data_IF_273838350846
#
_entry.id   IF_273838350846
#
_cell.length_a   1.000
_cell.length_b   1.000
_cell.length_c   1.000
_cell.angle_alpha   90.00
_cell.angle_beta   90.00
_cell.angle_gamma   90.00
#
_symmetry.space_group_name_H-M   'P 1'
#
loop_
_entity.id
_entity.type
_entity.pdbx_description
1 polymer ?
#
# COMPACT_ATOMS: atom_id res chain seq x y z
N UNK A 1 -9.43 -36.65 12.54
CA UNK A 1 -10.01 -35.23 12.73
C UNK A 1 -10.06 -34.26 11.40
N UNK A 2 -11.07 -33.91 11.25
CA UNK A 2 -11.24 -32.65 10.47
C UNK A 2 -10.49 -31.49 10.98
N UNK A 3 -9.94 -30.78 10.78
CA UNK A 3 -9.69 -29.12 10.70
C UNK A 3 -11.12 -29.16 10.66
N UNK A 4 -12.61 -28.31 11.29
CA UNK A 4 -13.15 -27.69 10.53
C UNK A 4 -12.54 -26.17 10.05
N UNK A 5 -12.28 -25.74 8.68
CA UNK A 5 -12.32 -24.39 8.58
C UNK A 5 -13.10 -23.68 8.88
N UNK A 6 -12.76 -23.03 9.76
CA UNK A 6 -13.53 -21.97 10.65
C UNK A 6 -13.65 -21.16 9.40
N UNK A 7 -14.79 -20.77 8.54
CA UNK A 7 -14.98 -19.90 7.11
C UNK A 7 -14.45 -18.14 8.05
N UNK A 8 -13.85 -17.81 8.17
CA UNK A 8 -13.45 -16.73 8.77
C UNK A 8 -13.91 -16.05 7.95
N UNK A 9 -14.99 -15.02 7.87
CA UNK A 9 -15.10 -13.35 7.27
C UNK A 9 -14.25 -12.29 7.42
N UNK A 10 -13.40 -12.45 7.04
CA UNK A 10 -12.40 -11.16 6.57
C UNK A 10 -13.02 -9.92 6.70
N UNK A 11 -13.98 -9.99 6.18
CA UNK A 11 -15.02 -8.65 5.70
C UNK A 11 -15.89 -8.01 6.88
N UNK A 12 -15.71 -8.96 7.99
CA UNK A 12 -16.68 -8.81 8.89
C UNK A 12 -16.00 -7.82 9.91
N UNK A 13 -16.84 -6.43 10.43
CA UNK A 13 -15.85 -5.32 10.88
C UNK A 13 -15.26 -5.34 12.32
N UNK A 14 -15.78 -6.79 12.85
CA UNK A 14 -14.28 -6.23 13.96
C UNK A 14 -13.06 -6.97 13.44
N UNK A 15 -13.07 -8.06 12.79
CA UNK A 15 -11.57 -8.56 11.80
C UNK A 15 -10.90 -7.37 10.88
N UNK A 16 -11.82 -6.42 10.03
CA UNK A 16 -11.46 -5.25 9.52
C UNK A 16 -10.62 -4.43 10.42
N UNK A 17 -11.29 -4.51 11.56
CA UNK A 17 -10.81 -3.32 12.71
C UNK A 17 -9.24 -4.19 12.74
N UNK A 18 -9.14 -5.56 13.25
CA UNK A 18 -7.99 -5.83 13.85
C UNK A 18 -6.94 -5.93 12.54
N UNK A 19 -7.34 -6.16 11.60
CA UNK A 19 -6.46 -6.33 10.69
C UNK A 19 -5.87 -5.03 10.20
N UNK A 20 -6.55 -3.86 10.21
CA UNK A 20 -5.94 -2.78 10.45
C UNK A 20 -5.36 -2.18 11.39
N UNK A 21 -5.43 -2.55 12.46
CA UNK A 21 -4.79 -2.15 13.43
C UNK A 21 -3.13 -2.84 13.56
N UNK A 22 -3.23 -4.46 12.96
CA UNK A 22 -1.84 -4.80 13.40
C UNK A 22 -1.03 -4.40 11.95
N UNK A 23 -1.58 -3.63 10.43
CA UNK A 23 -1.03 -2.84 9.84
C UNK A 23 -0.46 -1.60 10.04
N UNK A 24 -1.41 -1.19 10.91
CA UNK A 24 -0.60 -0.03 11.50
C UNK A 24 0.43 -0.38 12.55
N UNK A 25 0.41 -1.44 12.87
CA UNK A 25 1.63 -1.86 13.96
C UNK A 25 3.01 -1.81 12.85
N UNK A 26 2.77 -3.00 12.15
CA UNK A 26 2.91 -2.75 10.75
C UNK A 26 4.15 -1.74 10.25
N UNK A 27 3.28 -0.57 10.21
CA UNK A 27 3.97 0.90 9.53
C UNK A 27 4.48 1.21 10.57
N UNK A 28 4.18 1.00 11.80
CA UNK A 28 4.87 2.10 13.10
C UNK A 28 6.36 0.98 13.08
N UNK A 29 6.42 -0.08 12.90
CA UNK A 29 8.02 -1.04 13.72
C UNK A 29 8.58 -0.86 11.73
N UNK A 30 7.98 -0.36 10.71
CA UNK A 30 8.61 0.06 9.33
C UNK A 30 8.58 -1.15 8.73
N UNK A 31 7.63 -2.11 9.47
CA UNK A 31 7.61 -3.37 8.60
C UNK A 31 6.58 -3.30 7.39
N UNK A 32 6.76 -2.31 6.46
CA UNK A 32 5.98 -1.63 5.22
C UNK A 32 5.47 -2.67 4.17
N UNK A 33 6.61 -3.30 3.47
CA UNK A 33 6.16 -4.50 2.76
C UNK A 33 5.23 -5.39 3.52
N UNK A 34 5.16 -6.09 4.65
CA UNK A 34 4.16 -7.02 5.06
C UNK A 34 3.09 -6.28 5.28
N UNK A 35 2.55 -4.40 5.50
CA UNK A 35 1.82 -4.09 6.04
C UNK A 35 0.66 -3.91 4.30
N UNK A 36 1.77 -3.96 3.23
CA UNK A 36 1.20 -4.01 1.91
C UNK A 36 0.71 -5.55 1.51
N UNK A 37 1.17 -6.47 1.53
CA UNK A 37 0.94 -8.17 1.81
C UNK A 37 -0.45 -8.04 2.50
N UNK A 38 -0.02 -7.52 3.74
CA UNK A 38 -1.10 -7.84 4.26
C UNK A 38 -2.54 -7.19 3.86
N UNK A 39 -2.88 -6.27 3.33
CA UNK A 39 -3.94 -5.46 2.28
C UNK A 39 -4.41 -6.14 1.35
N UNK A 40 -3.16 -6.40 0.63
CA UNK A 40 -3.51 -7.16 -0.76
C UNK A 40 -3.93 -8.72 -0.63
N UNK A 41 -3.47 -9.45 0.69
CA UNK A 41 -4.14 -10.64 0.60
C UNK A 41 -5.33 -10.54 1.25
N UNK A 42 -5.60 -10.02 2.28
CA UNK A 42 -7.42 -9.64 2.46
C UNK A 42 -8.12 -9.16 2.09
N UNK A 43 -7.73 -8.15 1.56
CA UNK A 43 -8.62 -7.27 0.34
C UNK A 43 -9.44 -6.44 1.57
N UNK A 44 -8.73 -5.90 2.79
CA UNK A 44 -9.94 -5.91 3.67
C UNK A 44 -9.75 -3.84 4.02
N UNK A 45 -9.11 -3.33 3.32
CA UNK A 45 -8.24 -1.90 3.05
C UNK A 45 -7.60 -1.53 2.10
N UNK A 46 -7.95 -0.83 1.16
CA UNK A 46 -7.45 -0.34 -0.42
C UNK A 46 -6.35 1.26 -0.01
N UNK A 47 -5.65 0.77 0.25
CA UNK A 47 -4.20 1.86 0.84
C UNK A 47 -4.24 3.04 -0.66
N UNK A 48 -5.47 4.23 -0.70
CA UNK A 48 -5.19 4.54 -2.40
C UNK A 48 -3.89 5.73 -2.16
N UNK A 49 -3.46 6.19 -1.19
CA UNK A 49 -1.49 6.77 -1.15
C UNK A 49 -0.83 5.70 -1.40
N UNK A 50 -0.70 4.76 -1.15
CA UNK A 50 0.48 3.62 -1.62
C UNK A 50 -0.10 3.41 -3.15
N UNK A 51 -0.81 2.76 -3.83
CA UNK A 51 -1.14 2.97 -5.01
C UNK A 51 -0.79 4.05 -5.52
N UNK A 52 -1.02 5.13 -5.38
CA UNK A 52 -1.03 6.42 -5.33
C UNK A 52 0.93 6.62 -5.44
N UNK A 53 1.59 6.48 -4.74
CA UNK A 53 3.05 6.32 -5.19
C UNK A 53 3.39 5.68 -6.12
N UNK A 54 2.97 4.11 -6.37
CA UNK A 54 3.58 3.09 -7.50
C UNK A 54 3.15 3.50 -8.44
N UNK A 55 1.91 4.03 -8.94
CA UNK A 55 1.27 4.42 -10.60
C UNK A 55 2.20 5.78 -10.59
N UNK A 56 2.55 6.84 -9.88
CA UNK A 56 3.28 8.35 -9.94
C UNK A 56 5.26 7.53 -10.42
N UNK A 57 5.28 6.64 -9.69
CA UNK A 57 6.82 5.94 -9.58
C UNK A 57 7.11 5.25 -10.84
N UNK A 58 5.73 5.09 -11.55
CA UNK A 58 5.94 3.93 -12.41
C UNK A 58 6.01 2.21 -12.40
N UNK A 59 6.17 2.10 -10.90
CA UNK A 59 5.83 0.85 -10.85
C UNK A 59 4.87 -0.19 -10.90
N UNK A 60 4.15 -0.20 -12.37
CA UNK A 60 3.20 -0.57 -12.91
C UNK A 60 2.59 -2.03 -12.53
N UNK A 61 3.85 -2.48 -12.89
CA UNK A 61 3.61 -4.61 -12.46
C UNK A 61 3.34 -4.34 -10.74
N UNK A 62 3.74 -3.70 -10.09
CA UNK A 62 3.59 -3.60 -8.57
C UNK A 62 2.08 -3.22 -8.07
N UNK A 63 1.77 -2.33 -8.71
CA UNK A 63 0.27 -1.69 -8.73
C UNK A 63 -0.74 -2.18 -9.28
N UNK A 64 -0.72 -3.31 -10.57
CA UNK A 64 -1.66 -4.33 -11.02
C UNK A 64 -1.50 -5.38 -9.94
N UNK A 65 -0.23 -5.51 -9.68
CA UNK A 65 -0.70 -6.72 -8.19
C UNK A 65 -1.45 -6.70 -7.02
N UNK A 66 -1.20 -5.01 -6.70
CA UNK A 66 -1.42 -4.72 -5.65
C UNK A 66 -3.18 -4.29 -5.71
N UNK A 67 -3.69 -4.42 -7.09
CA UNK A 67 -5.20 -4.13 -7.80
C UNK A 67 -5.74 -5.79 -7.52
N UNK A 68 -5.35 -6.45 -7.91
CA UNK A 68 -5.27 -8.40 -8.08
C UNK A 68 -5.91 -8.73 -6.64
N UNK A 69 -5.65 -7.78 -5.93
CA UNK A 69 -5.83 -8.18 -3.95
C UNK A 69 -7.66 -7.81 -3.88
N UNK A 70 -7.99 -7.13 -4.76
CA UNK A 70 -9.40 -6.32 -4.51
C UNK A 70 -10.47 -6.98 -5.78
N UNK A 71 -9.99 -7.00 -6.87
CA UNK A 71 -10.46 -7.25 -7.94
C UNK A 71 -9.98 -7.68 -9.19
N UNK A 72 -10.51 -8.69 -9.85
CA UNK A 72 -10.04 -8.99 -11.23
C UNK A 72 -10.49 -8.49 -12.30
N UNK A 73 -9.79 -8.66 -13.48
CA UNK A 73 -9.34 -7.79 -15.09
C UNK A 73 -10.85 -7.80 -15.64
N UNK A 74 -11.59 -8.99 -15.55
CA UNK A 74 -12.85 -8.90 -15.82
C UNK A 74 -14.41 -8.99 -15.14
N UNK A 75 -13.86 -8.47 -13.72
CA UNK A 75 -14.90 -8.51 -12.75
C UNK A 75 -15.81 -7.27 -13.03
N UNK A 76 -15.83 -5.97 -13.92
CA UNK A 76 -16.90 -5.57 -13.45
C UNK A 76 -16.11 -3.95 -15.17
N UNK A 77 -16.69 -3.19 -15.42
CA UNK A 77 -16.42 -2.25 -16.65
C UNK A 77 -15.29 -1.37 -15.65
N UNK A 78 -15.41 -1.26 -14.18
CA UNK A 78 -14.79 -0.26 -13.86
C UNK A 78 -13.20 -0.86 -13.55
N UNK A 79 -13.48 -2.27 -12.91
CA UNK A 79 -11.96 -2.71 -12.75
C UNK A 79 -11.11 -2.99 -14.26
N UNK A 80 -12.16 -3.32 -15.73
CA UNK A 80 -11.62 -3.44 -16.92
C UNK A 80 -10.64 -2.21 -16.92
N UNK A 81 -11.49 -1.50 -16.69
CA UNK A 81 -10.80 -0.05 -17.25
C UNK A 81 -9.88 0.65 -16.32
N UNK A 82 -9.33 0.11 -14.65
CA UNK A 82 -8.14 0.39 -13.90
C UNK A 82 -7.03 -0.09 -14.43
N UNK A 83 -7.29 -1.96 -15.12
CA UNK A 83 -6.20 -2.46 -15.87
C UNK A 83 -5.93 -1.78 -16.90
N UNK A 84 -6.28 -1.70 -17.52
CA UNK A 84 -6.43 -0.95 -19.21
C UNK A 84 -5.72 0.63 -19.03
N UNK A 85 -5.71 1.34 -17.99
CA UNK A 85 -5.24 2.43 -17.65
C UNK A 85 -3.60 2.50 -17.62
N UNK A 86 -3.23 1.09 -16.65
CA UNK A 86 -2.33 1.24 -16.13
C UNK A 86 -0.88 0.31 -17.15
N UNK A 87 -1.73 -0.59 -17.93
CA UNK A 87 -1.33 -1.31 -19.41
C UNK A 87 -1.03 -0.03 -20.40
N UNK A 88 -1.99 0.73 -20.38
CA UNK A 88 -2.03 2.07 -21.65
C UNK A 88 -0.41 3.18 -21.24
N UNK A 89 -0.70 3.03 -20.09
CA UNK A 89 0.62 4.21 -19.55
C UNK A 89 1.66 3.50 -19.48
N UNK A 90 1.88 2.39 -18.80
CA UNK A 90 3.27 1.23 -19.02
C UNK A 90 3.59 1.25 -20.73
N UNK A 91 2.74 0.89 -21.64
CA UNK A 91 2.67 0.49 -22.71
C UNK A 91 3.23 2.00 -23.80
N UNK A 92 2.58 3.34 -23.04
CA UNK A 92 3.25 4.67 -23.66
C UNK A 92 4.80 5.05 -22.94
N UNK A 93 5.47 4.47 -21.99
CA UNK A 93 6.18 4.80 -21.30
C UNK A 93 7.38 3.85 -22.26
N UNK A 94 7.24 2.51 -22.27
CA UNK A 94 7.88 1.87 -23.01
C UNK A 94 7.95 2.34 -24.49
N UNK A 95 7.32 2.67 -25.09
CA UNK A 95 7.12 3.61 -26.30
C UNK A 95 8.42 4.46 -26.27
N UNK A 96 8.15 5.64 -25.51
CA UNK A 96 9.49 6.74 -25.06
C UNK A 96 10.38 6.13 -24.97
N UNK A 97 10.68 5.25 -24.01
CA UNK A 97 12.41 4.75 -24.02
C UNK A 97 12.82 4.15 -25.18
N UNK A 98 11.68 4.16 -26.46
CA UNK A 98 12.76 3.21 -27.70
C UNK A 98 12.43 1.64 -27.56
N UNK A 99 11.92 1.20 -26.62
CA UNK A 99 11.62 -0.44 -26.57
C UNK A 99 10.58 -1.14 -27.12
N UNK A 100 10.75 -0.85 -28.36
CA UNK A 100 9.85 -1.25 -29.15
C UNK A 100 9.26 -2.80 -29.66
N UNK A 101 10.73 -3.69 -28.83
CA UNK A 101 10.45 -5.36 -28.91
C UNK A 101 9.40 -5.46 -27.56
N UNK A 102 9.59 -4.80 -26.67
CA UNK A 102 8.98 -5.06 -25.06
C UNK A 102 6.91 -4.69 -25.44
N UNK A 103 7.12 -3.40 -26.01
CA UNK A 103 6.14 -2.98 -26.55
C UNK A 103 4.85 -3.81 -26.87
N UNK A 104 5.74 -4.36 -28.50
CA UNK A 104 5.19 -5.48 -29.10
C UNK A 104 4.67 -6.72 -27.92
N UNK A 105 5.60 -7.24 -27.19
CA UNK A 105 5.17 -8.13 -26.40
C UNK A 105 3.79 -7.99 -25.68
N UNK A 106 4.36 -6.92 -25.04
CA UNK A 106 2.54 -6.44 -24.25
C UNK A 106 1.85 -6.39 -24.81
N UNK A 107 1.94 -5.81 -26.36
CA UNK A 107 0.63 -6.11 -26.67
C UNK A 107 0.25 -7.31 -27.59
N UNK A 108 0.70 -8.19 -27.44
CA UNK A 108 1.03 -9.27 -27.68
C UNK A 108 0.21 -10.59 -26.68
N UNK A 109 0.66 -9.92 -25.39
CA UNK A 109 0.42 -10.76 -23.84
C UNK A 109 -0.80 -9.96 -23.70
N UNK A 110 -0.44 -8.45 -22.58
CA UNK A 110 -1.08 -8.13 -21.75
C UNK A 110 -2.33 -7.43 -22.55
N UNK A 111 -2.31 -6.73 -23.76
CA UNK A 111 -3.34 -6.37 -24.33
C UNK A 111 -4.14 -7.01 -24.58
N UNK A 112 -4.10 -8.67 -25.40
CA UNK A 112 -4.77 -9.30 -25.86
C UNK A 112 -6.23 -9.44 -25.32
N UNK A 113 -5.79 -9.28 -23.49
CA UNK A 113 -7.09 -9.64 -22.32
C UNK A 113 -8.11 -8.26 -22.78
N UNK A 114 -8.03 -7.43 -23.10
CA UNK A 114 -8.69 -6.52 -23.86
C UNK A 114 -9.58 -6.21 -25.25
N UNK A 115 -9.09 -7.49 -25.89
CA UNK A 115 -9.72 -7.90 -27.03
C UNK A 115 -11.41 -8.03 -27.24
N UNK A 116 -11.96 -8.48 -25.97
CA UNK A 116 -13.13 -8.19 -26.66
C UNK A 116 -14.16 -6.92 -25.74
N UNK A 117 -13.20 -6.07 -25.23
CA UNK A 117 -13.94 -5.03 -25.58
C UNK A 117 -13.67 -3.74 -26.23
N UNK A 118 -12.53 -3.94 -26.64
CA UNK A 118 -12.27 -3.23 -27.83
C UNK A 118 -11.17 -3.72 -29.06
N UNK A 119 -12.24 -4.18 -30.01
CA UNK A 119 -11.17 -5.05 -30.88
C UNK A 119 -10.32 -4.29 -31.83
N UNK A 120 -10.31 -2.95 -32.07
CA UNK A 120 -9.62 -2.11 -32.22
C UNK A 120 -8.30 -1.60 -31.80
N UNK A 121 -8.32 -1.64 -30.47
CA UNK A 121 -7.76 -1.88 -29.82
C UNK A 121 -5.64 -2.16 -30.50
N UNK A 122 -5.30 -3.37 -30.41
CA UNK A 122 -4.29 -3.84 -30.84
C UNK A 122 -4.00 -3.26 -31.92
N UNK A 123 -4.93 -3.00 -33.08
CA UNK A 123 -4.63 -2.22 -34.49
C UNK A 123 -4.06 -0.76 -34.13
N UNK A 124 -4.65 -0.42 -33.35
CA UNK A 124 -4.24 0.81 -33.13
C UNK A 124 -3.09 1.13 -32.31
N UNK A 125 -2.94 0.28 -31.30
CA UNK A 125 -1.78 0.17 -30.76
C UNK A 125 -0.22 -0.33 -31.55
N UNK A 126 -0.81 -1.04 -32.78
CA UNK A 126 0.42 -1.85 -33.26
C UNK A 126 0.59 -0.58 -34.50
N UNK A 127 -0.19 0.29 -34.81
CA UNK A 127 0.24 1.55 -35.45
C UNK A 127 1.14 2.69 -35.12
N UNK A 128 1.13 2.54 -33.85
CA UNK A 128 2.32 3.31 -33.14
C UNK A 128 3.41 2.96 -32.60
N UNK A 129 3.67 1.78 -32.73
CA UNK A 129 4.93 0.96 -33.04
C UNK A 129 5.64 1.44 -34.43
N UNK A 130 4.66 2.00 -35.10
CA UNK A 130 5.82 2.22 -36.76
C UNK A 130 5.84 3.66 -36.56
N UNK A 131 5.34 4.36 -35.98
CA UNK A 131 5.80 5.84 -35.82
C UNK A 131 6.91 6.29 -34.65
N UNK A 132 7.61 6.88 -35.48
CA UNK A 132 9.04 8.23 -34.55
C UNK A 132 8.70 8.58 -33.64
N UNK A 133 7.85 9.29 -33.73
CA UNK A 133 7.25 10.10 -32.45
C UNK A 133 5.29 9.62 -32.43
N UNK A 134 5.36 8.89 -31.13
CA UNK A 134 4.13 8.09 -31.07
C UNK A 134 3.40 9.44 -30.69
N UNK A 135 3.81 10.50 -30.32
CA UNK A 135 3.02 11.95 -29.50
C UNK A 135 2.59 12.96 -30.50
N UNK A 136 2.97 12.57 -32.01
CA UNK A 136 2.61 13.06 -33.58
C UNK A 136 1.33 12.60 -33.62
N UNK A 137 1.20 11.72 -32.95
CA UNK A 137 -0.53 11.48 -33.21
C UNK A 137 -1.61 12.16 -33.05
N UNK A 138 -2.58 12.14 -33.23
CA UNK A 138 -3.85 13.38 -32.95
C UNK A 138 -4.15 12.94 -31.88
N UNK A 139 -4.77 11.84 -31.33
CA UNK A 139 -4.97 11.34 -30.06
C UNK A 139 -3.91 11.59 -28.89
N UNK A 140 -2.91 11.49 -29.08
CA UNK A 140 -1.97 11.60 -28.33
C UNK A 140 -0.92 13.06 -28.31
N UNK A 141 -1.38 13.74 -29.07
CA UNK A 141 -0.65 15.30 -29.12
C UNK A 141 -0.79 15.79 -28.10
N UNK A 142 -1.56 15.68 -27.12
CA UNK A 142 -1.94 15.86 -25.17
C UNK A 142 -1.12 15.62 -24.32
N UNK A 143 -0.07 14.19 -24.82
CA UNK A 143 0.20 13.18 -23.82
C UNK A 143 1.69 14.23 -23.51
N UNK A 144 1.14 15.19 -22.30
CA UNK A 144 2.67 15.76 -21.21
C UNK A 144 3.86 15.06 -21.08
N UNK A 145 4.60 15.37 -20.65
CA UNK A 145 5.59 14.81 -19.75
C UNK A 145 5.43 13.49 -19.19
N UNK A 146 6.52 12.61 -19.05
CA UNK A 146 5.62 11.14 -18.64
C UNK A 146 5.10 11.19 -16.96
N UNK A 147 5.77 12.57 -16.38
CA UNK A 147 5.16 13.01 -14.85
C UNK A 147 3.15 13.68 -15.27
N UNK A 148 3.62 14.12 -16.03
CA UNK A 148 1.78 14.37 -15.76
C UNK A 148 0.74 13.37 -16.77
N UNK A 149 1.54 12.79 -17.60
CA UNK A 149 0.80 11.24 -18.07
C UNK A 149 0.67 10.63 -17.10
N UNK A 150 1.45 10.39 -16.17
CA UNK A 150 1.37 9.52 -14.99
C UNK A 150 0.16 9.83 -14.86
N UNK A 151 0.24 11.17 -13.72
CA UNK A 151 -1.02 11.73 -13.40
C UNK A 151 -2.21 12.03 -13.38
N UNK A 152 -2.57 12.24 -15.09
CA UNK A 152 -3.93 12.06 -15.47
C UNK A 152 -4.27 10.71 -15.33
N UNK A 153 -3.57 9.76 -15.98
CA UNK A 153 -3.63 8.19 -15.65
C UNK A 153 -4.27 8.01 -14.54
N UNK A 154 -3.76 8.57 -13.21
CA UNK A 154 -3.76 8.62 -11.99
C UNK A 154 -5.26 8.52 -11.55
N UNK A 155 -5.50 9.83 -12.44
CA UNK A 155 -7.02 10.21 -11.44
C UNK A 155 -8.10 10.12 -12.83
N UNK A 156 -8.04 9.33 -13.70
CA UNK A 156 -8.89 8.24 -14.33
C UNK A 156 -8.90 6.69 -13.12
N UNK A 157 -7.90 6.26 -13.30
CA UNK A 157 -7.77 5.45 -11.90
C UNK A 157 -8.81 5.35 -10.90
N UNK A 158 -8.36 6.81 -9.92
CA UNK A 158 -8.95 6.99 -9.14
C UNK A 158 -10.28 6.90 -9.04
N UNK A 159 -10.79 7.58 -9.96
CA UNK A 159 -12.58 8.07 -10.14
C UNK A 159 -13.08 6.27 -10.87
N UNK A 160 -12.44 5.54 -11.41
CA UNK A 160 -12.93 4.15 -11.28
C UNK A 160 -12.46 3.39 -10.07
N UNK A 161 -11.58 3.83 -9.23
CA UNK A 161 -11.86 2.60 -8.02
C UNK A 161 -13.01 3.60 -7.07
N UNK A 162 -13.49 4.89 -6.98
CA UNK A 162 -14.34 5.26 -6.16
C UNK A 162 -15.38 4.90 -6.96
N UNK A 163 -16.18 4.60 -8.20
CA UNK A 163 -16.93 4.42 -8.84
C UNK A 163 -17.53 2.64 -8.95
N UNK A 164 -16.90 1.84 -8.34
CA UNK A 164 -16.22 0.57 -8.46
C UNK A 164 -16.87 -0.22 -7.22
N UNK A 165 -17.67 -0.96 -7.57
CA UNK A 165 -18.54 -1.49 -6.22
C UNK A 165 -17.73 -2.32 -5.08
N UNK A 166 -16.84 -2.99 -5.88
CA UNK A 166 -15.96 -4.16 -4.96
C UNK A 166 -15.08 -3.49 -3.99
N UNK A 167 -14.98 -1.97 -4.17
CA UNK A 167 -13.73 -0.99 -3.68
C UNK A 167 -15.24 -0.54 -2.44
N UNK A 168 -16.20 -0.50 -2.54
CA UNK A 168 -17.16 0.11 -1.19
C UNK A 168 -16.84 -0.16 -0.26
N UNK A 169 -16.92 0.40 1.02
CA UNK A 169 -16.30 0.22 2.30
C UNK A 169 -14.97 0.33 2.77
N UNK A 170 -13.96 0.01 1.37
CA UNK A 170 -12.84 -0.45 1.85
C UNK A 170 -11.71 0.44 1.24
N UNK A 171 -12.02 1.77 0.98
CA UNK A 171 -11.48 3.06 0.79
C UNK A 171 -11.05 4.09 2.17
N UNK A 172 -12.33 3.80 2.91
CA UNK A 172 -11.55 4.66 4.12
C UNK A 172 -10.88 3.28 5.41
N UNK A 173 -10.73 3.96 6.09
CA UNK A 173 -10.18 3.54 7.43
C UNK A 173 -11.23 3.10 7.97
N UNK A 174 -11.66 1.73 9.00
CA UNK A 174 -12.32 1.46 9.57
C UNK A 174 -12.34 2.25 11.07
N UNK A 175 -13.74 2.74 11.38
CA UNK A 175 -13.64 3.11 12.81
C UNK A 175 -13.22 2.26 14.02
N UNK A 176 -11.30 2.61 14.16
CA UNK A 176 -11.44 1.77 15.76
C UNK A 176 -12.21 2.17 16.93
N UNK A 177 -12.99 1.66 17.61
CA UNK A 177 -13.24 1.90 18.98
C UNK A 177 -11.97 2.38 19.89
N UNK A 178 -12.07 3.51 20.70
CA UNK A 178 -10.75 4.12 21.15
C UNK A 178 -10.10 3.48 21.96
N UNK A 179 -11.25 2.27 22.80
CA UNK A 179 -10.94 1.30 23.80
C UNK A 179 -9.87 0.27 23.50
N UNK A 180 -10.33 0.04 21.97
CA UNK A 180 -9.21 -0.86 21.57
C UNK A 180 -7.84 -0.85 21.08
N UNK A 181 -7.74 0.68 20.55
CA UNK A 181 -6.68 1.33 19.93
C UNK A 181 -5.68 1.21 20.67
N UNK A 182 -6.19 2.25 22.15
CA UNK A 182 -5.64 1.97 23.45
C UNK A 182 -4.89 0.80 24.00
N UNK A 183 -5.60 -0.21 24.00
CA UNK A 183 -5.27 -1.49 24.17
C UNK A 183 -3.87 -1.95 23.92
N UNK A 184 -3.72 -1.62 22.51
CA UNK A 184 -2.49 -2.62 21.79
C UNK A 184 -1.48 -1.70 21.72
N UNK A 185 -1.77 0.00 21.57
CA UNK A 185 -0.38 0.91 21.40
C UNK A 185 0.38 1.61 23.32
N UNK A 186 -0.80 1.15 24.08
CA UNK A 186 0.09 1.63 25.21
C UNK A 186 0.18 0.28 26.01
N UNK A 187 -0.41 -0.75 25.92
CA UNK A 187 -0.01 -2.14 26.14
C UNK A 187 1.49 -2.31 26.22
N UNK A 188 2.21 -2.19 25.18
CA UNK A 188 3.63 -1.80 24.59
C UNK A 188 4.72 -1.07 25.59
N UNK A 189 3.88 0.01 25.50
CA UNK A 189 4.31 1.49 26.15
C UNK A 189 4.65 1.12 27.77
N UNK A 190 4.02 0.72 28.55
CA UNK A 190 3.90 0.40 30.06
C UNK A 190 5.25 -1.05 30.03
N UNK A 191 5.98 -1.55 28.93
CA UNK A 191 6.35 -2.73 29.06
C UNK A 191 8.08 -2.15 27.96
N UNK A 192 7.84 -1.21 28.30
CA UNK A 192 9.16 -0.41 27.86
C UNK A 192 9.91 0.11 28.90
N UNK A 193 8.62 0.85 29.66
CA UNK A 193 8.92 1.59 31.55
C UNK A 193 9.58 0.20 32.73
N UNK A 194 9.24 -0.57 31.92
CA UNK A 194 9.67 -1.72 33.26
C UNK A 194 11.18 -2.17 33.01
N UNK A 195 11.26 -2.55 31.78
CA UNK A 195 12.76 -2.97 31.61
C UNK A 195 14.00 -2.31 31.93
N UNK A 196 13.84 -0.35 31.87
CA UNK A 196 14.53 0.64 32.34
C UNK A 196 14.66 0.44 33.98
N UNK A 197 13.67 -0.32 35.10
CA UNK A 197 13.69 0.49 36.19
C UNK A 197 14.18 -0.76 36.71
N UNK A 198 14.55 -2.16 36.39
CA UNK A 198 14.63 -3.45 36.53
C UNK A 198 15.98 -3.56 37.20
N UNK A 199 17.16 -2.71 37.19
CA UNK A 199 18.70 -2.88 37.59
C UNK A 199 19.13 -1.69 38.57
N UNK A 200 19.05 -2.42 40.15
CA UNK A 200 20.20 -1.37 40.52
C UNK A 200 19.38 -1.45 42.31
N UNK A 201 19.58 -2.55 42.78
CA UNK A 201 19.49 -2.75 44.22
C UNK A 201 20.80 -2.93 44.54
N UNK A 202 21.54 -1.63 45.39
CA UNK A 202 22.24 -1.98 46.41
C UNK A 202 21.95 -0.88 47.57
N UNK A 203 21.61 -1.13 48.48
CA UNK A 203 21.33 -0.40 49.44
C UNK A 203 22.52 0.19 50.69
N UNK A 204 22.46 1.36 50.49
CA UNK A 204 23.67 1.99 51.72
C UNK A 204 23.08 1.27 53.01
N UNK A 205 24.04 1.19 53.68
CA UNK A 205 23.57 1.17 55.51
C UNK A 205 23.33 2.72 55.63
N UNK A 206 22.54 2.96 56.83
CA UNK A 206 22.37 4.16 57.46
C UNK A 206 23.51 4.70 58.27
N UNK A 207 23.62 6.00 58.25
CA UNK A 207 24.53 6.44 59.34
C UNK A 207 24.40 6.21 60.71
N UNK A 208 25.01 6.31 61.51
CA UNK A 208 25.02 5.88 63.12
C UNK A 208 25.03 7.27 63.44
N UNK A 209 24.48 7.00 64.70
CA UNK A 209 23.81 9.03 65.59
C UNK A 209 25.17 9.64 66.19
N UNK A 210 25.44 10.63 65.49
CA UNK A 210 26.70 11.44 66.58
C UNK A 210 26.12 11.81 67.89
N UNK A 211 26.78 11.32 68.47
CA UNK A 211 27.58 11.38 70.11
C UNK A 211 28.09 12.90 70.00
N UNK A 212 27.72 14.38 70.27
CA UNK A 212 28.83 15.11 71.33
C UNK A 212 29.91 14.58 72.05
N UNK A 213 31.36 14.55 72.21
CA UNK A 213 32.25 14.86 73.21
C UNK A 213 33.47 15.36 72.90
N UNK A 214 33.25 16.40 73.81
CA UNK A 214 33.92 17.44 73.93
C UNK A 214 35.94 17.30 73.87
N UNK A 215 36.71 18.47 73.64
CA UNK A 215 37.66 19.24 74.54
C UNK A 215 38.90 17.53 74.03
N UNK A 216 40.53 18.50 73.98
CA UNK A 216 40.80 20.02 73.70
C UNK A 216 42.66 19.87 73.07
N UNK A 217 42.76 20.45 72.28
CA UNK A 217 44.03 21.12 72.64
C UNK A 217 45.39 20.98 71.98
N UNK A 218 46.64 22.02 71.71
CA UNK A 218 48.02 22.64 71.34
C UNK A 218 48.29 21.27 70.14
N UNK A 219 49.40 21.75 69.44
CA UNK A 219 50.05 23.23 69.59
C UNK A 219 50.08 23.86 68.15
#
# INVERSE_FOLDING_TARGET
MAAGNLNIDLNSNANRELLYMISQFLEHENLTETARTLERESGFYFNMRFFEDLVHNGAFDEAEEYVDGFTDLHENSFSTKIYFELRKQKFFETLEDGERCRALTMLMQEFRDFAPYNRSLCGEAAALLTVDDFRAHQALAGHGEINEARRSAMNDIRRCIQMNPVFHGKLEPPNIESNLQGAIMYGNSENQNEQQNGVGGNGDPAPPPNHDISSPGRN
#
